data_IF_504854872828
#
_entry.id   IF_504854872828
#
_cell.length_a   1.000
_cell.length_b   1.000
_cell.length_c   1.000
_cell.angle_alpha   90.00
_cell.angle_beta   90.00
_cell.angle_gamma   90.00
#
_symmetry.space_group_name_H-M   'P 1'
#
loop_
_entity.id
_entity.type
_entity.pdbx_description
1 polymer ?
#
# COMPACT_ATOMS: atom_id res chain seq x y z
N UNK A 1 -4.65 -11.29 -21.29
CA UNK A 1 -4.22 -11.01 -22.54
C UNK A 1 -4.63 -9.59 -22.61
N UNK A 2 -4.18 -7.86 -21.92
CA UNK A 2 -3.09 -7.67 -21.53
C UNK A 2 -3.19 -6.55 -20.63
N UNK A 3 -2.78 -6.32 -19.86
CA UNK A 3 -3.00 -5.09 -18.47
C UNK A 3 -1.63 -4.32 -19.68
N UNK A 4 -0.89 -4.79 -19.80
CA UNK A 4 0.29 -3.64 -20.54
C UNK A 4 -0.40 -3.06 -21.92
N UNK A 5 -0.76 -4.24 -22.89
CA UNK A 5 -1.52 -3.08 -23.65
C UNK A 5 -2.47 -2.14 -23.82
N UNK A 6 -3.15 -2.06 -23.01
CA UNK A 6 -4.07 -0.99 -22.29
C UNK A 6 -3.60 0.55 -21.96
N UNK A 7 -2.44 0.14 -21.47
CA UNK A 7 -1.12 1.34 -20.71
C UNK A 7 -1.86 1.08 -19.70
N UNK A 8 -1.83 0.24 -18.92
CA UNK A 8 -2.17 0.25 -17.08
C UNK A 8 -1.03 -0.68 -16.52
N UNK A 9 -0.53 0.08 -15.69
CA UNK A 9 0.64 0.11 -14.98
C UNK A 9 0.14 -0.72 -13.77
N UNK A 10 1.12 -1.78 -13.10
CA UNK A 10 0.61 -2.39 -12.14
C UNK A 10 1.19 -1.60 -10.82
N UNK A 11 0.80 -1.26 -9.64
CA UNK A 11 1.18 -0.37 -8.53
C UNK A 11 1.96 -1.54 -7.85
N UNK A 12 2.68 -1.62 -7.12
CA UNK A 12 3.43 -2.43 -5.84
C UNK A 12 4.02 -1.23 -4.88
N UNK A 13 3.56 -1.74 -3.87
CA UNK A 13 3.96 -0.87 -2.51
C UNK A 13 4.72 -2.06 -2.24
N UNK A 14 6.64 -2.39 -1.66
CA UNK A 14 7.13 -3.70 -1.12
C UNK A 14 6.51 -3.40 0.46
N UNK A 15 6.66 -4.77 1.05
CA UNK A 15 6.45 -4.96 2.48
C UNK A 15 7.58 -4.13 3.78
N UNK A 16 8.82 -3.62 2.75
CA UNK A 16 9.85 -2.85 3.54
C UNK A 16 9.31 -1.66 3.52
N UNK A 17 8.66 -1.11 2.35
CA UNK A 17 8.20 0.65 2.37
C UNK A 17 7.68 0.40 3.22
N UNK A 18 5.95 0.08 2.68
CA UNK A 18 4.86 -0.07 4.08
C UNK A 18 5.41 -0.48 5.48
N UNK A 19 6.16 -1.13 5.78
CA UNK A 19 6.49 -1.14 7.56
C UNK A 19 7.32 -0.02 7.78
N UNK A 20 8.15 0.67 6.58
CA UNK A 20 9.26 2.09 6.97
C UNK A 20 7.18 2.89 6.80
N UNK A 21 6.46 3.03 6.26
CA UNK A 21 5.71 4.17 6.38
C UNK A 21 4.59 3.61 7.48
N UNK A 22 4.57 2.77 7.84
CA UNK A 22 3.73 2.13 9.12
C UNK A 22 4.66 3.50 10.33
N UNK A 23 5.74 2.94 10.67
CA UNK A 23 6.71 3.54 11.72
C UNK A 23 6.76 5.05 11.41
N UNK A 24 7.06 5.70 10.04
CA UNK A 24 7.31 7.04 9.99
C UNK A 24 5.72 7.72 10.03
N UNK A 25 4.43 6.86 10.38
CA UNK A 25 3.41 7.93 10.24
C UNK A 25 2.82 8.03 9.16
N UNK A 26 3.80 8.11 8.22
CA UNK A 26 3.09 8.38 6.65
C UNK A 26 2.13 7.85 6.14
N UNK A 27 1.19 8.38 5.48
CA UNK A 27 0.21 8.09 4.44
C UNK A 27 0.20 6.68 3.88
N UNK A 28 -0.80 5.57 4.21
CA UNK A 28 -0.52 4.62 3.37
C UNK A 28 -1.81 4.62 2.33
N UNK A 29 -1.47 4.06 1.26
CA UNK A 29 -2.74 4.18 -0.11
C UNK A 29 -3.90 3.15 0.60
N UNK A 30 -4.91 3.75 0.06
CA UNK A 30 -6.25 3.17 0.17
C UNK A 30 -6.13 1.67 -0.69
N UNK A 31 -5.83 1.97 -1.79
CA UNK A 31 -5.56 0.78 -2.80
C UNK A 31 -4.68 -0.42 -2.41
N UNK A 32 -4.10 0.02 -1.54
CA UNK A 32 -2.71 -0.94 -1.10
C UNK A 32 -3.74 -2.05 0.49
N UNK A 33 -4.52 -0.69 1.23
CA UNK A 33 -4.96 -1.90 2.57
C UNK A 33 -6.22 -0.52 3.00
N UNK A 34 -6.97 -1.38 3.56
CA UNK A 34 -7.95 -0.50 4.21
C UNK A 34 -7.35 0.47 5.27
N UNK A 35 -8.00 1.78 5.77
CA UNK A 35 -7.59 2.62 6.65
C UNK A 35 -7.77 1.80 8.11
N UNK A 36 -9.14 0.96 8.21
CA UNK A 36 -9.37 0.01 9.61
C UNK A 36 -8.19 -0.84 9.72
N UNK A 37 -7.62 -1.29 8.49
CA UNK A 37 -6.40 -2.17 8.94
C UNK A 37 -5.13 -1.32 9.19
N UNK A 38 -5.06 -0.32 8.78
CA UNK A 38 -3.65 0.66 8.84
C UNK A 38 -3.67 0.88 10.34
N UNK A 39 -5.02 1.10 11.13
CA UNK A 39 -5.19 1.61 12.12
C UNK A 39 -4.81 0.88 13.23
N UNK A 40 -5.42 -0.49 13.05
CA UNK A 40 -5.29 -1.76 14.03
C UNK A 40 -3.70 -1.97 13.88
N UNK A 41 -2.88 -1.81 12.89
CA UNK A 41 -1.65 -2.38 12.19
C UNK A 41 -0.62 -1.45 13.21
N UNK A 42 -0.93 0.03 13.53
CA UNK A 42 -0.14 1.09 13.97
C UNK A 42 -0.40 0.55 15.71
N UNK A 43 -1.36 0.72 15.70
CA UNK A 43 -1.99 0.17 17.23
C UNK A 43 -1.33 -0.49 17.97
N UNK A 44 -0.30 -1.80 17.19
CA UNK A 44 0.26 -2.68 18.06
C UNK A 44 1.49 -2.68 18.45
#
# INVERSE_FOLDING_TARGET
>A
EHAEARGLHVKKLSGTQFRKMLRGGEEIPEWFAFKSVVEVLRAA
#
